data_IF_932321336619
#
_entry.id   IF_932321336619
#
_cell.length_a   1.000
_cell.length_b   1.000
_cell.length_c   1.000
_cell.angle_alpha   90.00
_cell.angle_beta   90.00
_cell.angle_gamma   90.00
#
_symmetry.space_group_name_H-M   'P 1'
#
loop_
_entity.id
_entity.type
_entity.pdbx_description
1 polymer ?
#
# COMPACT_ATOMS: atom_id res chain seq x y z
N UNK A 1 22.02 3.64 1.07
CA UNK A 1 21.42 4.34 2.63
C UNK A 1 22.32 3.68 3.94
N UNK A 2 22.37 2.11 3.93
CA UNK A 2 22.56 1.58 5.59
C UNK A 2 23.88 1.40 5.42
N UNK A 3 25.19 1.67 4.94
CA UNK A 3 26.57 2.19 4.52
C UNK A 3 26.56 3.28 5.01
N UNK A 4 26.23 4.18 4.64
CA UNK A 4 25.64 5.65 5.02
C UNK A 4 24.94 6.03 6.70
N UNK A 5 24.86 5.17 7.35
CA UNK A 5 24.14 5.45 8.18
C UNK A 5 22.60 5.66 8.49
N UNK A 6 22.33 5.07 7.12
CA UNK A 6 20.94 5.32 7.07
C UNK A 6 20.42 4.05 7.00
N UNK A 7 19.31 3.55 8.13
CA UNK A 7 18.31 2.37 8.09
C UNK A 7 17.36 2.75 8.10
N UNK A 8 17.06 2.40 6.13
CA UNK A 8 15.40 2.63 5.97
C UNK A 8 13.93 1.42 6.41
N UNK A 9 13.64 2.50 7.13
CA UNK A 9 12.11 1.75 7.55
C UNK A 9 11.08 1.05 6.54
N UNK A 10 11.00 1.01 5.75
CA UNK A 10 10.45 0.43 4.55
C UNK A 10 10.94 1.48 3.07
N UNK A 11 10.84 0.52 2.22
CA UNK A 11 10.99 0.93 0.62
C UNK A 11 9.67 0.51 -0.41
N UNK A 12 9.68 1.11 -1.12
CA UNK A 12 8.16 0.87 -2.05
C UNK A 12 8.48 0.10 -3.11
N UNK A 13 7.80 -0.79 -4.32
CA UNK A 13 7.75 -1.68 -5.01
C UNK A 13 7.78 -0.70 -6.23
N UNK A 14 6.91 0.64 -6.41
CA UNK A 14 6.64 1.15 -7.70
C UNK A 14 5.49 2.71 -6.91
N UNK A 15 6.41 3.81 -7.40
CA UNK A 15 5.83 5.04 -7.31
C UNK A 15 4.42 4.66 -8.30
N UNK A 16 3.47 5.10 -8.29
CA UNK A 16 2.17 5.15 -9.04
C UNK A 16 2.25 4.54 -10.20
N UNK A 17 2.34 3.47 -10.19
CA UNK A 17 2.14 2.02 -11.47
C UNK A 17 1.13 2.45 -12.30
N UNK A 18 -0.16 3.11 -11.49
CA UNK A 18 -1.32 3.30 -12.62
C UNK A 18 -1.34 4.43 -13.52
N UNK A 19 -0.35 5.62 -13.09
CA UNK A 19 -0.09 6.84 -13.78
C UNK A 19 1.48 7.28 -14.24
N UNK A 20 1.92 6.13 -14.93
CA UNK A 20 3.72 6.41 -14.70
C UNK A 20 3.65 6.72 -16.19
N UNK A 21 3.08 7.87 -16.77
CA UNK A 21 3.14 8.54 -18.10
C UNK A 21 4.74 8.96 -18.35
N UNK A 22 5.41 9.21 -17.20
CA UNK A 22 6.50 9.63 -17.33
C UNK A 22 7.65 8.80 -16.20
N UNK A 23 7.40 7.53 -16.03
CA UNK A 23 8.13 6.53 -15.24
C UNK A 23 7.74 5.25 -15.75
N UNK A 24 7.71 4.16 -15.00
CA UNK A 24 7.46 2.70 -15.45
C UNK A 24 6.18 2.27 -14.49
N UNK A 25 5.72 2.26 -15.75
CA UNK A 25 3.85 1.23 -15.84
C UNK A 25 3.91 -0.02 -15.33
N UNK A 26 3.23 -0.20 -13.93
CA UNK A 26 3.39 -1.82 -13.82
C UNK A 26 1.23 -2.35 -13.71
N UNK A 27 0.89 -3.12 -14.15
CA UNK A 27 -0.28 -3.83 -14.52
C UNK A 27 -0.95 -4.42 -12.84
N UNK A 28 -1.77 -4.09 -13.02
CA UNK A 28 -2.42 -4.92 -11.38
C UNK A 28 -1.69 -6.54 -11.15
N UNK A 29 -1.57 -7.07 -12.40
CA UNK A 29 -0.85 -8.42 -12.90
C UNK A 29 0.29 -8.68 -12.38
N UNK A 30 1.52 -7.53 -12.74
CA UNK A 30 2.55 -7.66 -12.36
C UNK A 30 2.97 -7.02 -11.22
N UNK A 31 2.34 -6.68 -10.23
CA UNK A 31 2.95 -5.88 -9.09
C UNK A 31 2.28 -7.39 -8.64
N UNK A 32 1.28 -8.10 -8.62
CA UNK A 32 0.93 -9.10 -7.79
C UNK A 32 2.11 -10.15 -8.10
N UNK A 33 2.72 -10.67 -9.08
CA UNK A 33 3.47 -11.23 -9.54
C UNK A 33 4.73 -10.97 -8.85
N UNK A 34 5.29 -9.78 -8.67
CA UNK A 34 6.66 -9.46 -8.34
C UNK A 34 6.30 -9.30 -6.50
N UNK A 35 5.51 -8.91 -5.73
CA UNK A 35 4.80 -9.04 -4.64
C UNK A 35 4.69 -10.72 -3.76
N UNK A 36 4.41 -11.68 -4.79
CA UNK A 36 4.14 -13.28 -4.45
C UNK A 36 5.55 -13.71 -4.91
N UNK A 37 6.35 -13.39 -5.75
CA UNK A 37 7.35 -14.28 -6.12
C UNK A 37 8.90 -13.89 -5.64
N UNK A 38 9.37 -12.18 -5.46
CA UNK A 38 10.17 -12.02 -5.04
C UNK A 38 10.42 -10.59 -4.22
N UNK A 39 9.22 -10.33 -3.42
CA UNK A 39 9.20 -8.90 -2.66
C UNK A 39 9.49 -9.80 -1.11
N UNK A 40 9.15 -10.66 -1.18
CA UNK A 40 9.95 -11.52 0.38
C UNK A 40 11.57 -11.42 0.15
N UNK A 41 12.09 -11.41 -0.39
CA UNK A 41 13.29 -11.55 -0.92
C UNK A 41 14.41 -9.73 -0.35
N UNK A 42 12.89 -8.88 -0.29
CA UNK A 42 13.48 -7.47 0.17
C UNK A 42 14.07 -7.22 1.70
N UNK A 43 15.23 -7.18 2.07
CA UNK A 43 15.70 -6.69 3.12
C UNK A 43 15.48 -5.75 3.85
N UNK A 44 13.77 -4.75 3.86
CA UNK A 44 13.38 -3.99 4.39
C UNK A 44 11.89 -4.14 4.21
N UNK A 45 10.94 -3.03 5.10
CA UNK A 45 9.70 -3.90 4.79
C UNK A 45 9.35 -3.25 3.57
N UNK A 46 8.24 -3.51 2.66
CA UNK A 46 7.98 -3.99 0.99
C UNK A 46 6.50 -2.57 1.63
N UNK A 47 6.35 -1.54 0.70
CA UNK A 47 5.24 -0.67 1.06
C UNK A 47 4.98 -1.10 -0.84
N UNK A 48 3.58 -0.98 -0.97
CA UNK A 48 2.58 -1.06 -2.38
C UNK A 48 1.22 -1.36 -2.35
N UNK A 49 0.65 -0.72 -3.05
CA UNK A 49 1.30 -0.46 -4.88
C UNK A 49 1.39 1.01 -5.21
N UNK A 50 1.19 1.87 -4.05
CA UNK A 50 1.33 3.52 -4.18
C UNK A 50 0.56 3.32 -5.58
N UNK A 51 -0.68 3.34 -5.71
CA UNK A 51 -1.91 3.49 -6.90
C UNK A 51 -1.71 4.86 -6.57
N UNK A 52 -2.12 5.64 -7.50
CA UNK A 52 -2.18 7.68 -7.61
C UNK A 52 -3.14 8.01 -6.69
N UNK A 53 -4.57 7.21 -7.27
CA UNK A 53 -5.73 7.61 -6.90
C UNK A 53 -6.37 6.84 -5.71
N UNK A 54 -5.51 6.23 -5.49
CA UNK A 54 -6.79 4.77 -3.86
C UNK A 54 -7.43 4.33 -5.01
N UNK A 55 -6.95 3.46 -6.06
CA UNK A 55 -7.77 2.59 -6.97
C UNK A 55 -7.63 0.98 -6.36
N UNK A 56 -8.33 0.69 -5.78
CA UNK A 56 -8.13 -0.98 -5.36
C UNK A 56 -8.27 -1.73 -6.03
N UNK A 57 -8.26 -1.84 -7.45
CA UNK A 57 -7.95 -2.76 -8.44
C UNK A 57 -6.62 -2.94 -8.55
N UNK A 58 -5.48 -2.10 -7.97
CA UNK A 58 -3.91 -2.63 -8.04
C UNK A 58 -3.94 -2.88 -6.63
N UNK A 59 -4.70 -2.74 -5.41
CA UNK A 59 -4.47 -3.30 -4.35
C UNK A 59 -5.08 -4.73 -3.69
N UNK A 60 -6.05 -5.15 -4.25
CA UNK A 60 -6.98 -5.99 -4.29
C UNK A 60 -6.47 -7.45 -4.35
N UNK A 61 -5.49 -7.36 -5.71
CA UNK A 61 -4.92 -8.82 -5.84
C UNK A 61 -3.84 -9.45 -4.83
N UNK A 62 -3.12 -8.04 -4.45
CA UNK A 62 -2.33 -8.43 -3.29
C UNK A 62 -2.87 -8.61 -2.23
N UNK A 63 -3.92 -8.59 -1.40
CA UNK A 63 -4.35 -8.80 -0.33
C UNK A 63 -5.24 -9.70 -0.87
N UNK A 64 -5.39 -10.18 -1.62
CA UNK A 64 -6.03 -11.85 -1.72
C UNK A 64 -5.32 -12.92 -1.78
N UNK A 65 -4.12 -12.33 -2.77
CA UNK A 65 -3.23 -13.60 -2.57
C UNK A 65 -2.25 -13.92 -1.61
N UNK A 66 -2.34 -14.68 -0.44
CA UNK A 66 -1.73 -15.15 1.11
C UNK A 66 -0.38 -14.97 0.63
N UNK A 67 0.29 -15.14 -0.25
CA UNK A 67 1.75 -15.24 -0.73
C UNK A 67 1.79 -13.54 -0.69
N UNK A 68 1.22 -13.04 -1.64
CA UNK A 68 1.77 -11.61 -1.99
C UNK A 68 1.52 -10.57 -0.54
N UNK A 69 0.36 -10.83 0.10
CA UNK A 69 0.03 -10.41 1.49
C UNK A 69 0.70 -10.48 2.58
N UNK A 70 1.10 -11.95 2.32
CA UNK A 70 2.63 -11.90 3.27
C UNK A 70 3.75 -11.50 3.86
N UNK A 71 4.71 -10.80 2.13
CA UNK A 71 5.40 -9.98 1.82
C UNK A 71 5.13 -9.09 1.31
N UNK A 72 3.70 -8.50 2.14
CA UNK A 72 3.32 -6.73 2.29
C UNK A 72 3.58 -6.14 3.91
N UNK A 73 4.17 -4.87 3.82
CA UNK A 73 4.38 -4.63 5.22
C UNK A 73 3.14 -3.41 5.46
N UNK A 74 3.11 -2.95 4.38
CA UNK A 74 2.49 -1.62 4.50
C UNK A 74 1.72 -1.23 3.01
N UNK A 75 0.35 -1.12 3.24
CA UNK A 75 0.12 -0.52 1.86
C UNK A 75 -0.62 1.05 1.91
N UNK A 76 0.60 1.25 0.60
CA UNK A 76 0.83 2.82 0.44
C UNK A 76 -0.22 3.19 -0.58
N UNK A 77 -0.50 4.68 -0.42
CA UNK A 77 -1.64 5.00 -1.55
C UNK A 77 -1.11 6.69 -1.25
N UNK A 78 -1.41 6.90 -2.73
CA UNK A 78 -1.62 8.41 -2.74
C UNK A 78 -3.69 8.86 -2.83
N UNK A 79 -3.68 10.00 -3.42
CA UNK A 79 -4.83 10.91 -2.92
C UNK A 79 -5.32 11.81 -3.40
N UNK A 80 -4.76 11.76 -5.43
CA UNK A 80 -4.84 12.69 -6.10
C UNK A 80 -6.53 12.32 -6.64
N UNK A 81 -7.29 13.37 -6.41
CA UNK A 81 -8.39 13.42 -7.03
C UNK A 81 -8.96 12.02 -6.28
N UNK A 82 -8.76 11.43 -4.87
CA UNK A 82 -9.72 10.37 -4.56
C UNK A 82 -11.03 11.25 -3.47
N UNK A 83 -12.05 10.37 -3.68
CA UNK A 83 -12.75 10.93 -3.28
C UNK A 83 -13.03 10.28 -1.61
N UNK A 84 -13.61 10.99 -0.61
CA UNK A 84 -13.85 11.11 0.48
C UNK A 84 -14.61 9.58 0.93
N UNK A 85 -15.24 9.39 0.06
CA UNK A 85 -16.14 7.79 -0.15
C UNK A 85 -15.00 6.71 -0.53
N UNK A 86 -14.01 7.07 -1.10
CA UNK A 86 -13.25 5.93 -0.95
C UNK A 86 -12.06 6.26 -0.27
N UNK A 87 -11.73 7.65 0.28
CA UNK A 87 -10.55 6.93 1.16
C UNK A 87 -10.45 6.54 2.42
N UNK A 88 -9.60 5.61 3.11
CA UNK A 88 -9.80 5.10 4.22
C UNK A 88 -10.04 6.18 5.54
N UNK A 89 -10.80 7.04 5.12
CA UNK A 89 -11.45 7.81 6.44
C UNK A 89 -11.92 6.25 7.06
N UNK A 90 -11.47 5.68 8.45
CA UNK A 90 -12.05 5.42 9.24
C UNK A 90 -12.96 6.51 10.41
N UNK A 91 -14.32 6.06 9.68
CA UNK A 91 -15.10 6.96 10.76
C UNK A 91 -15.15 6.00 11.57
N UNK A 92 -14.57 6.45 12.80
CA UNK A 92 -14.72 5.83 14.23
C UNK A 92 -15.99 6.59 14.37
N UNK A 93 -16.95 5.74 13.82
CA UNK A 93 -18.59 6.00 14.40
C UNK A 93 -18.44 4.83 15.32
N UNK A 94 -17.74 5.14 16.19
CA UNK A 94 -18.54 4.75 17.88
C UNK A 94 -18.31 6.31 18.26
N UNK A 95 -20.04 6.33 18.15
CA UNK A 95 -20.80 7.16 19.38
C UNK A 95 -20.31 6.72 20.75
N UNK A 96 -19.77 7.85 20.90
CA UNK A 96 -18.95 8.03 22.60
C UNK A 96 -20.66 7.19 23.46
N UNK A 97 -21.37 6.22 23.15
CA UNK A 97 -22.53 6.24 24.30
C UNK A 97 -21.43 5.91 25.46
N UNK A 98 -22.02 7.22 26.26
CA UNK A 98 -21.62 7.70 27.90
C UNK A 98 -20.96 6.47 28.50
N UNK A 99 -20.00 6.52 28.81
CA UNK A 99 -19.19 6.33 30.37
C UNK A 99 -20.15 7.48 31.40
N UNK A 100 -21.04 7.10 31.86
CA UNK A 100 -21.33 7.99 32.98
C UNK A 100 -20.42 7.14 33.72
N UNK A 101 -19.52 8.06 34.77
CA UNK A 101 -19.18 7.65 36.39
C UNK A 101 -20.23 7.51 37.32
N UNK A 102 -20.75 6.50 37.53
CA UNK A 102 -21.30 6.60 38.73
C UNK A 102 -21.07 5.24 39.26
#
# INVERSE_FOLDING_TARGET
MKNNGVNLYAISVQNEPDYAHEWTWWTPQEILRFMRENAGSINARVIAPESFQYLKNLSDPILNDPQALANMDILGTHLYGTQVSNSLILFSNKKERGRTFG
#
